data_IF_180624917885
#
_entry.id   IF_180624917885
#
_cell.length_a   1.000
_cell.length_b   1.000
_cell.length_c   1.000
_cell.angle_alpha   90.00
_cell.angle_beta   90.00
_cell.angle_gamma   90.00
#
_symmetry.space_group_name_H-M   'P 1'
#
loop_
_entity.id
_entity.type
_entity.pdbx_description
1 polymer ?
#
# COMPACT_ATOMS: atom_id res chain seq x y z
N UNK A 1 3.32 22.81 0.97
CA UNK A 1 3.17 21.53 0.79
C UNK A 1 2.92 21.10 1.97
N UNK A 2 3.21 21.92 3.24
CA UNK A 2 3.23 21.22 3.92
C UNK A 2 1.45 20.76 4.72
N UNK A 3 0.53 21.40 3.60
CA UNK A 3 -0.87 21.14 4.45
C UNK A 3 -1.81 19.85 3.66
N UNK A 4 -0.71 19.37 2.62
CA UNK A 4 -1.17 17.94 2.20
C UNK A 4 -0.51 16.49 2.82
N UNK A 5 0.96 17.11 3.68
CA UNK A 5 1.42 16.16 4.45
C UNK A 5 0.58 16.15 5.36
N UNK A 6 0.30 16.94 6.20
CA UNK A 6 -0.59 16.92 7.43
C UNK A 6 -1.74 15.89 7.53
N UNK A 7 -2.45 16.11 6.50
CA UNK A 7 -3.42 15.48 5.62
C UNK A 7 -3.50 13.91 5.34
N UNK A 8 -2.08 13.38 5.05
CA UNK A 8 -1.71 12.45 4.48
C UNK A 8 -1.72 11.31 5.91
N UNK A 9 -0.94 12.51 7.39
CA UNK A 9 -0.42 11.38 8.02
C UNK A 9 -1.74 11.09 9.16
N UNK A 10 -2.66 12.02 9.41
CA UNK A 10 -4.08 11.96 9.60
C UNK A 10 -4.82 10.50 9.02
N UNK A 11 -4.80 10.51 7.30
CA UNK A 11 -5.37 9.37 7.02
C UNK A 11 -4.59 7.90 7.08
N UNK A 12 -3.43 8.16 7.09
CA UNK A 12 -2.22 7.09 7.39
C UNK A 12 -3.09 6.55 8.68
N UNK A 13 -2.70 6.97 10.03
CA UNK A 13 -3.23 6.86 11.10
C UNK A 13 -4.63 6.27 11.24
N UNK A 14 -5.71 6.92 10.34
CA UNK A 14 -7.28 6.20 10.91
C UNK A 14 -6.97 4.83 9.59
N UNK A 15 -6.00 4.66 8.72
CA UNK A 15 -6.24 3.43 7.91
C UNK A 15 -5.14 2.48 8.71
N UNK A 16 -4.13 2.93 9.36
CA UNK A 16 -3.71 1.81 10.53
C UNK A 16 -4.56 1.06 11.35
N UNK A 17 -5.19 2.45 11.69
CA UNK A 17 -6.24 1.72 12.98
C UNK A 17 -6.97 0.72 12.21
N UNK A 18 -7.29 1.22 11.18
CA UNK A 18 -8.73 0.22 10.61
C UNK A 18 -8.13 -1.62 10.44
N UNK A 19 -6.82 -1.35 9.88
CA UNK A 19 -5.99 -2.46 9.38
C UNK A 19 -5.96 -3.07 10.76
N UNK A 20 -5.46 -2.62 11.63
CA UNK A 20 -5.22 -3.29 13.32
C UNK A 20 -6.26 -3.91 13.39
N UNK A 21 -7.37 -3.11 13.36
CA UNK A 21 -9.00 -3.60 14.10
C UNK A 21 -9.63 -4.90 13.24
N UNK A 22 -9.20 -4.37 11.54
CA UNK A 22 -10.18 -5.28 11.14
C UNK A 22 -9.10 -5.65 9.63
N UNK A 23 -8.32 -6.48 9.79
CA UNK A 23 -6.94 -6.18 8.61
C UNK A 23 -7.76 -7.09 7.15
N UNK A 24 -9.07 -7.70 6.84
CA UNK A 24 -9.48 -7.89 6.33
C UNK A 24 -10.29 -7.01 5.77
N UNK A 25 -10.40 -6.24 5.85
CA UNK A 25 -11.16 -4.52 4.73
C UNK A 25 -10.37 -4.65 3.71
N UNK A 26 -10.37 -4.75 2.57
CA UNK A 26 -9.95 -4.51 1.03
C UNK A 26 -9.67 -3.35 1.20
N UNK A 27 -10.74 -2.38 1.11
CA UNK A 27 -10.50 -0.81 1.06
C UNK A 27 -9.55 -0.17 1.85
N UNK A 28 -9.71 -0.39 2.90
CA UNK A 28 -8.78 0.35 4.36
C UNK A 28 -7.37 -0.23 3.76
N UNK A 29 -6.90 -1.61 3.42
CA UNK A 29 -5.54 -1.75 3.18
C UNK A 29 -4.99 -1.27 1.84
N UNK A 30 -5.75 -1.50 1.01
CA UNK A 30 -5.49 -0.67 -0.43
C UNK A 30 -4.83 1.02 -0.51
N UNK A 31 -6.33 1.27 0.05
CA UNK A 31 -5.55 3.42 0.71
C UNK A 31 -4.87 3.61 2.03
N UNK A 32 -4.24 2.41 2.65
CA UNK A 32 -3.29 2.48 3.49
C UNK A 32 -1.87 2.29 2.85
N UNK A 33 -1.77 1.08 1.55
CA UNK A 33 -0.64 1.18 1.11
C UNK A 33 -0.58 2.17 0.03
N UNK A 34 -1.34 2.95 -0.32
CA UNK A 34 -1.06 4.23 -1.34
C UNK A 34 -0.58 5.25 -0.42
N UNK A 35 -1.16 4.93 0.55
CA UNK A 35 -0.87 6.60 1.35
C UNK A 35 0.71 6.56 1.88
N UNK A 36 1.19 5.18 2.33
CA UNK A 36 2.37 4.77 2.55
C UNK A 36 3.04 5.17 1.32
N UNK A 37 2.87 4.63 0.17
CA UNK A 37 3.42 5.05 -1.36
C UNK A 37 3.72 6.78 -1.48
N UNK A 38 2.77 7.09 -1.23
CA UNK A 38 2.52 9.04 -1.20
C UNK A 38 3.31 9.47 -0.24
N UNK A 39 3.27 8.91 0.66
CA UNK A 39 4.64 9.35 1.88
C UNK A 39 5.89 9.08 1.82
N UNK A 40 6.61 8.35 0.45
CA UNK A 40 7.54 7.68 0.35
C UNK A 40 7.72 6.71 1.92
N UNK A 41 7.06 5.86 2.07
CA UNK A 41 7.04 4.34 3.45
C UNK A 41 7.15 3.40 2.48
N UNK A 42 7.60 3.65 1.85
CA UNK A 42 7.45 2.49 0.56
C UNK A 42 7.25 0.85 1.32
N UNK A 43 8.13 0.68 2.32
CA UNK A 43 8.53 -0.79 3.09
C UNK A 43 7.23 -0.51 3.96
N UNK A 44 6.53 -0.20 4.67
CA UNK A 44 5.47 -0.02 5.22
C UNK A 44 4.12 -0.41 4.13
N UNK A 45 4.20 0.01 3.40
CA UNK A 45 3.48 -0.02 1.76
C UNK A 45 3.09 -1.29 1.51
N UNK A 46 4.11 -2.65 1.71
CA UNK A 46 4.43 -3.81 0.99
C UNK A 46 3.33 -4.79 1.84
N UNK A 47 2.87 -4.81 2.95
CA UNK A 47 2.13 -5.27 4.15
C UNK A 47 0.25 -5.41 3.80
N UNK A 48 0.20 -3.96 3.34
CA UNK A 48 -1.25 -3.63 3.54
C UNK A 48 -1.77 -3.86 1.70
N UNK A 49 -1.05 -3.89 0.85
CA UNK A 49 -0.89 -4.30 -0.49
C UNK A 49 -0.72 -5.58 -0.68
N UNK A 50 -0.04 -6.41 0.31
CA UNK A 50 0.31 -7.59 0.13
C UNK A 50 -1.51 -8.44 0.62
N UNK A 51 -1.71 -7.71 1.64
CA UNK A 51 -3.22 -8.39 2.12
C UNK A 51 -4.53 -7.81 0.98
N UNK A 52 -3.82 -7.08 0.54
CA UNK A 52 -4.86 -6.48 -0.44
C UNK A 52 -5.57 -7.65 -1.53
N UNK A 53 -4.00 -7.70 -1.61
CA UNK A 53 -3.87 -8.87 -3.66
C UNK A 53 -4.32 -10.51 -2.96
N UNK A 54 -4.00 -10.79 -1.15
CA UNK A 54 -4.50 -11.51 -1.13
C UNK A 54 -6.09 -12.09 -0.37
N UNK A 55 -6.75 -10.72 -0.51
CA UNK A 55 -8.24 -11.05 0.06
C UNK A 55 -8.60 -10.79 -1.66
N UNK A 56 -7.78 -10.14 -2.27
CA UNK A 56 -8.72 -10.03 -3.93
C UNK A 56 -7.64 -10.27 -4.93
N UNK A 57 -7.39 -11.09 -5.17
CA UNK A 57 -6.54 -11.50 -6.27
C UNK A 57 -6.79 -10.49 -7.64
N UNK A 58 -7.82 -9.98 -7.48
CA UNK A 58 -8.21 -9.31 -9.21
C UNK A 58 -7.87 -7.96 -8.80
N UNK A 59 -7.91 -7.31 -7.72
CA UNK A 59 -7.16 -5.74 -7.27
C UNK A 59 -5.98 -5.56 -8.27
N UNK A 60 -5.97 -4.62 -9.25
CA UNK A 60 -5.07 -4.54 -9.97
C UNK A 60 -4.20 -3.22 -9.36
N UNK A 61 -5.19 -2.58 -9.01
CA UNK A 61 -4.21 -1.12 -8.33
C UNK A 61 -3.56 -1.98 -7.01
N UNK A 62 -3.87 -2.71 -6.05
CA UNK A 62 -2.75 -3.66 -5.48
C UNK A 62 -1.55 -3.86 -6.22
N UNK A 63 -1.35 -4.99 -6.98
CA UNK A 63 -0.59 -4.91 -7.74
C UNK A 63 0.60 -4.02 -8.37
N UNK A 64 -0.08 -3.18 -8.82
CA UNK A 64 0.59 -2.34 -9.48
C UNK A 64 1.17 -1.20 -8.11
N UNK A 65 0.23 -0.84 -7.15
CA UNK A 65 1.21 0.04 -6.42
C UNK A 65 2.42 -0.81 -5.40
N UNK A 66 2.10 -2.62 -5.34
CA UNK A 66 3.11 -3.13 -4.91
C UNK A 66 4.65 -3.45 -5.49
N UNK A 67 4.56 -3.31 -6.89
CA UNK A 67 5.63 -3.22 -8.45
C UNK A 67 6.32 -1.61 -8.22
N UNK A 68 5.51 -0.61 -7.52
CA UNK A 68 5.93 0.55 -7.60
C UNK A 68 6.57 0.83 -6.00
N UNK A 69 5.89 0.03 -5.32
CA UNK A 69 6.71 -0.26 -3.81
C UNK A 69 8.12 -0.54 -4.05
N UNK A 70 8.34 -2.09 -4.78
CA UNK A 70 9.46 -2.76 -4.97
C UNK A 70 10.16 -1.89 -5.33
N UNK A 71 10.20 -1.14 -6.60
CA UNK A 71 10.90 -0.47 -7.33
C UNK A 71 11.70 0.56 -6.47
N UNK A 72 10.85 1.31 -5.78
CA UNK A 72 11.72 2.21 -5.08
C UNK A 72 12.38 1.56 -3.57
N UNK A 73 12.16 0.77 -3.45
CA UNK A 73 13.10 -0.24 -2.51
C UNK A 73 14.22 -0.47 -3.34
N UNK A 74 14.18 -0.29 -4.68
CA UNK A 74 15.36 -0.87 -5.41
C UNK A 74 15.19 -2.61 -5.48
N UNK A 75 13.99 -3.35 -5.01
CA UNK A 75 13.96 -4.74 -5.57
C UNK A 75 13.15 -5.06 -6.82
N UNK A 76 13.85 -4.72 -7.60
CA UNK A 76 13.28 -4.70 -9.27
C UNK A 76 12.86 -6.33 -9.61
N UNK A 77 13.67 -7.29 -9.47
CA UNK A 77 13.41 -8.64 -9.26
C UNK A 77 11.63 -8.90 -8.72
N UNK A 78 11.28 -8.61 -7.49
CA UNK A 78 10.14 -8.33 -7.07
C UNK A 78 8.87 -7.74 -7.72
N UNK A 79 9.26 -6.46 -8.08
CA UNK A 79 8.63 -5.76 -8.51
C UNK A 79 8.12 -5.97 -10.03
N UNK A 80 9.01 -6.87 -11.04
CA UNK A 80 8.56 -7.51 -11.98
C UNK A 80 7.86 -8.65 -11.88
N UNK A 81 8.10 -9.89 -10.90
CA UNK A 81 7.36 -10.63 -10.63
C UNK A 81 5.74 -9.89 -10.24
N UNK A 82 5.60 -9.49 -9.49
CA UNK A 82 4.27 -8.45 -8.98
C UNK A 82 3.47 -7.99 -10.10
N UNK A 83 4.35 -7.25 -11.31
CA UNK A 83 3.62 -7.27 -12.20
C UNK A 83 2.94 -7.89 -12.96
N UNK A 84 3.56 -9.38 -13.65
CA UNK A 84 3.51 -9.92 -14.07
C UNK A 84 2.18 -10.75 -13.92
N UNK A 85 2.01 -10.66 -13.24
CA UNK A 85 0.39 -11.43 -12.55
C UNK A 85 -1.19 -10.57 -12.58
#
# INVERSE_FOLDING_TARGET
MYYLQGKNDEAIKTLQRAFELRPDILGANLFLGMAYLRTNQYEKSLEPLKKTISLNPKETRAYLNLGLSYSELGRDEEALAVLQK
#
